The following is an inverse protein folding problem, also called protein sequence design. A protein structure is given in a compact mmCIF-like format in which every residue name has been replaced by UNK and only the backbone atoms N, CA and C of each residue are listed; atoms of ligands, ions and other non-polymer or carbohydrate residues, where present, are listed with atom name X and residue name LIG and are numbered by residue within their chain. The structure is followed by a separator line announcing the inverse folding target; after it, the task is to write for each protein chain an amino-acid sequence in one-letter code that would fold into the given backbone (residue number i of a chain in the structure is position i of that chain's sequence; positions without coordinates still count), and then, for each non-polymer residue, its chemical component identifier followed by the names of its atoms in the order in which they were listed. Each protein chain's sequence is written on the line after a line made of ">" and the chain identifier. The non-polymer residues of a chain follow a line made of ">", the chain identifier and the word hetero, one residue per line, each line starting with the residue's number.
data_IF_547843940632
#
_entry.id   IF_547843940632
#
_cell.length_a   1.000
_cell.length_b   1.000
_cell.length_c   1.000
_cell.angle_alpha   90.00
_cell.angle_beta   90.00
_cell.angle_gamma   90.00
#
_symmetry.space_group_name_H-M   'P 1'
#
loop_
_entity.id
_entity.type
_entity.pdbx_description
1 polymer ?
#
# COMPACT_ATOMS: atom_id res chain seq x y z
N UNK A 1 -18.75 1.78 -14.51
CA UNK A 1 -17.41 1.64 -13.89
C UNK A 1 -16.66 2.06 -15.10
N UNK A 2 -15.71 3.45 -14.96
CA UNK A 2 -14.89 3.61 -15.51
C UNK A 2 -13.68 3.59 -14.91
N UNK A 3 -13.04 2.29 -15.42
CA UNK A 3 -11.24 1.91 -15.12
C UNK A 3 -10.55 2.66 -15.76
N UNK A 4 -9.40 3.04 -15.38
CA UNK A 4 -8.47 3.49 -16.02
C UNK A 4 -6.93 2.68 -16.16
N UNK A 5 -6.67 2.77 -17.20
CA UNK A 5 -5.72 1.45 -17.08
C UNK A 5 -3.95 2.62 -16.70
N UNK A 6 -3.40 2.07 -15.60
CA UNK A 6 -2.74 2.74 -14.80
C UNK A 6 -1.17 1.15 -14.67
N UNK A 7 -0.04 2.40 -15.02
CA UNK A 7 1.06 1.75 -15.60
C UNK A 7 2.09 2.38 -14.87
N UNK A 8 2.98 1.89 -14.85
CA UNK A 8 4.60 2.89 -14.01
C UNK A 8 4.79 4.18 -15.16
N UNK A 9 4.23 4.62 -16.38
CA UNK A 9 3.96 5.88 -17.02
C UNK A 9 3.29 6.76 -16.42
N UNK A 10 2.07 6.14 -15.48
CA UNK A 10 1.32 6.71 -14.93
C UNK A 10 1.37 7.63 -13.56
N UNK A 11 2.95 7.01 -13.02
CA UNK A 11 3.26 7.32 -11.70
C UNK A 11 4.29 8.50 -12.33
N UNK A 12 4.69 8.68 -13.41
CA UNK A 12 5.43 10.09 -14.18
C UNK A 12 4.46 10.87 -14.48
N UNK A 13 3.21 10.58 -14.92
CA UNK A 13 2.56 11.72 -15.08
C UNK A 13 1.67 11.88 -13.49
N UNK A 14 1.71 11.72 -12.38
CA UNK A 14 1.51 12.10 -11.03
C UNK A 14 2.24 13.00 -10.57
N UNK A 15 3.67 12.55 -10.97
CA UNK A 15 5.15 13.48 -10.35
C UNK A 15 4.84 14.89 -11.05
N UNK A 16 4.46 14.89 -12.76
CA UNK A 16 4.09 16.21 -13.47
C UNK A 16 3.02 17.12 -13.15
N UNK A 17 1.85 16.04 -13.05
CA UNK A 17 0.65 17.13 -12.70
C UNK A 17 0.23 17.43 -11.44
N UNK A 18 0.63 16.58 -10.15
CA UNK A 18 0.73 16.92 -8.85
C UNK A 18 1.87 17.82 -8.24
N UNK A 19 3.37 17.43 -9.13
CA UNK A 19 4.28 18.47 -8.67
C UNK A 19 4.62 19.11 -9.46
N UNK A 20 4.01 19.43 -10.40
CA UNK A 20 5.12 20.38 -11.68
C UNK A 20 6.42 19.81 -11.61
N UNK A 21 6.72 18.74 -11.76
CA UNK A 21 8.10 17.97 -12.46
C UNK A 21 8.02 17.53 -13.68
N UNK A 22 8.96 18.51 -14.35
CA UNK A 22 8.67 18.12 -15.63
C UNK A 22 9.20 16.91 -16.12
N UNK A 23 8.58 16.25 -16.94
CA UNK A 23 8.34 15.16 -17.94
C UNK A 23 9.04 14.89 -18.88
N UNK A 24 9.69 15.19 -19.61
CA UNK A 24 10.27 15.23 -21.07
C UNK A 24 9.67 14.16 -21.77
N UNK A 25 9.89 12.79 -21.12
CA UNK A 25 9.53 11.88 -21.62
C UNK A 25 8.39 10.95 -21.86
N UNK A 26 7.34 12.36 -21.19
CA UNK A 26 6.01 11.71 -21.07
C UNK A 26 5.24 11.98 -22.93
N UNK A 27 5.04 11.42 -23.61
CA UNK A 27 5.20 12.03 -24.83
C UNK A 27 3.31 11.91 -24.75
N UNK A 28 2.64 12.39 -26.21
CA UNK A 28 1.22 12.54 -26.60
C UNK A 28 0.81 11.25 -26.23
N UNK A 29 1.59 10.27 -26.78
CA UNK A 29 0.97 8.86 -27.19
C UNK A 29 1.19 8.24 -25.70
N UNK A 30 2.24 8.95 -25.04
CA UNK A 30 2.19 7.59 -23.66
C UNK A 30 1.23 8.65 -23.14
N UNK A 31 0.48 9.79 -23.03
CA UNK A 31 -0.85 10.55 -22.62
C UNK A 31 -2.08 9.88 -22.75
N UNK A 32 -1.84 9.64 -23.83
CA UNK A 32 -3.45 8.59 -24.38
C UNK A 32 -3.45 7.22 -24.12
N UNK A 33 -2.47 6.62 -24.24
CA UNK A 33 -2.62 5.44 -23.32
C UNK A 33 -2.72 5.03 -21.60
N UNK A 34 -1.97 5.75 -21.08
CA UNK A 34 -1.89 5.35 -19.83
C UNK A 34 -2.60 6.36 -19.17
N UNK A 35 -3.56 6.17 -17.89
CA UNK A 35 -4.15 7.15 -16.87
C UNK A 35 -3.17 7.55 -16.22
N UNK A 36 -4.28 9.00 -15.73
CA UNK A 36 -3.87 9.94 -14.72
C UNK A 36 -4.11 9.36 -13.43
N UNK A 37 -2.74 8.92 -12.83
CA UNK A 37 -3.10 8.36 -11.38
C UNK A 37 -3.60 10.03 -10.41
N UNK A 38 -3.64 10.95 -10.53
CA UNK A 38 -3.90 12.16 -9.61
C UNK A 38 -6.03 11.71 -9.34
N UNK A 39 -5.79 11.06 -10.29
CA UNK A 39 -7.56 10.83 -10.25
C UNK A 39 -8.04 9.56 -8.81
N UNK A 40 -7.06 8.96 -8.34
CA UNK A 40 -6.75 7.63 -7.32
C UNK A 40 -6.89 8.47 -5.94
N UNK A 41 -6.61 9.75 -6.15
CA UNK A 41 -6.08 10.53 -5.06
C UNK A 41 -7.26 11.43 -4.63
N UNK A 42 -7.79 12.02 -3.17
CA UNK A 42 -8.63 13.09 -2.81
C UNK A 42 -7.88 14.13 -2.37
N UNK A 43 -7.20 14.65 -2.92
CA UNK A 43 -6.24 15.64 -2.83
C UNK A 43 -7.26 17.34 -2.26
N UNK A 44 -8.64 17.58 -2.81
CA UNK A 44 -9.23 18.12 -2.24
C UNK A 44 -9.35 18.27 -0.25
N UNK A 45 -9.12 16.95 0.25
CA UNK A 45 -9.23 16.80 1.36
C UNK A 45 -7.75 17.44 2.09
N UNK A 46 -7.68 18.12 3.41
CA UNK A 46 -6.38 18.38 3.92
C UNK A 46 -5.49 17.26 4.58
N UNK A 47 -4.06 17.34 4.43
CA UNK A 47 -3.53 16.53 4.80
C UNK A 47 -3.51 16.26 5.95
N UNK A 48 -3.73 14.72 6.72
CA UNK A 48 -4.05 14.43 8.51
C UNK A 48 -2.25 14.29 8.67
N UNK A 49 -1.60 14.73 9.40
CA UNK A 49 -0.83 14.81 10.05
C UNK A 49 -0.26 14.01 11.23
N UNK A 50 -2.14 13.38 11.60
CA UNK A 50 -1.44 12.33 12.85
C UNK A 50 -1.38 11.37 12.56
N UNK A 51 -0.34 10.49 13.74
CA UNK A 51 -0.04 9.58 13.54
C UNK A 51 -1.26 8.26 13.31
N UNK A 52 -1.00 7.42 12.23
CA UNK A 52 -2.14 6.30 12.36
C UNK A 52 -1.78 5.63 13.67
N UNK A 53 -3.17 5.42 14.07
CA UNK A 53 -3.16 4.19 14.80
C UNK A 53 -2.86 2.62 14.04
N UNK A 54 -1.96 2.27 14.35
CA UNK A 54 -0.77 1.09 14.19
C UNK A 54 -1.60 0.12 15.27
N UNK A 55 -2.30 -0.74 15.28
CA UNK A 55 -2.36 -1.48 16.67
C UNK A 55 -0.75 -2.05 17.13
N UNK A 56 -0.85 -1.91 17.94
CA UNK A 56 0.78 -1.84 18.88
C UNK A 56 1.37 -3.27 18.78
N UNK A 57 2.23 -4.12 17.77
CA UNK A 57 2.68 -5.41 17.75
C UNK A 57 2.98 -5.80 18.92
N UNK A 58 3.51 -4.98 20.30
CA UNK A 58 4.20 -5.24 21.77
C UNK A 58 3.21 -6.17 22.86
N UNK A 59 1.78 -6.18 22.54
CA UNK A 59 1.14 -6.84 22.98
C UNK A 59 0.94 -7.93 22.51
N UNK A 60 0.83 -8.09 20.66
CA UNK A 60 0.46 -9.13 20.35
C UNK A 60 1.54 -9.97 19.74
N UNK A 61 2.98 -9.32 20.30
CA UNK A 61 4.63 -9.93 19.70
C UNK A 61 4.09 -11.35 20.83
N UNK A 62 3.90 -11.21 22.35
CA UNK A 62 3.78 -12.15 23.65
C UNK A 62 3.06 -13.63 23.29
N UNK A 63 2.59 -13.54 21.82
CA UNK A 63 2.41 -15.20 21.73
C UNK A 63 3.03 -15.72 20.04
N UNK A 64 4.03 -14.68 20.08
CA UNK A 64 4.93 -14.97 18.76
C UNK A 64 6.46 -15.22 19.31
N UNK A 65 6.72 -14.97 20.42
CA UNK A 65 7.95 -14.81 21.06
C UNK A 65 8.26 -16.14 21.36
N UNK A 66 7.57 -17.41 21.28
CA UNK A 66 8.30 -18.46 21.65
C UNK A 66 8.74 -19.42 21.05
N UNK A 67 8.22 -18.64 19.06
CA UNK A 67 8.68 -19.54 17.81
C UNK A 67 10.03 -18.13 17.15
N UNK A 68 9.96 -16.70 17.35
CA UNK A 68 10.47 -16.04 17.46
C UNK A 68 12.01 -15.93 17.73
N UNK A 69 12.06 -16.49 19.08
CA UNK A 69 13.60 -16.52 19.75
C UNK A 69 14.03 -17.88 19.68
N UNK A 70 13.63 -19.24 19.72
CA UNK A 70 14.51 -20.19 19.30
C UNK A 70 14.81 -20.09 17.43
N UNK A 71 13.73 -19.03 17.05
CA UNK A 71 14.67 -18.83 15.22
C UNK A 71 15.53 -18.20 15.00
N UNK A 72 15.42 -16.90 15.61
CA UNK A 72 16.78 -16.05 15.93
C UNK A 72 17.59 -16.75 16.28
N UNK A 73 17.56 -17.70 17.14
CA UNK A 73 18.85 -18.56 18.04
C UNK A 73 19.56 -19.50 16.82
N UNK A 74 18.39 -20.90 16.43
CA UNK A 74 18.81 -21.48 15.50
C UNK A 74 18.16 -21.78 14.28
N UNK A 75 17.57 -20.85 13.66
CA UNK A 75 17.36 -21.00 12.52
C UNK A 75 18.17 -20.98 11.28
N UNK A 76 19.44 -20.36 12.04
CA UNK A 76 20.74 -20.11 10.97
C UNK A 76 21.20 -21.62 10.35
N UNK A 77 21.01 -22.36 11.30
CA UNK A 77 21.55 -23.91 11.27
C UNK A 77 20.15 -24.98 11.05
N UNK A 78 19.27 -24.75 10.75
CA UNK A 78 17.55 -25.52 10.48
C UNK A 78 17.09 -25.97 11.34
N UNK A 79 17.65 -25.72 12.67
CA UNK A 79 17.19 -26.00 14.11
C UNK A 79 15.86 -25.12 14.90
N UNK A 80 15.61 -23.97 13.75
CA UNK A 80 13.96 -23.62 14.61
C UNK A 80 13.11 -24.13 14.58
N UNK A 81 12.06 -23.51 15.43
CA UNK A 81 10.54 -24.04 14.76
C UNK A 81 10.11 -23.72 13.84
N UNK A 82 9.17 -24.70 13.28
CA UNK A 82 8.66 -24.34 11.59
C UNK A 82 7.62 -23.65 11.93
N UNK A 83 7.33 -22.28 10.62
CA UNK A 83 6.01 -21.28 11.07
C UNK A 83 4.94 -22.04 10.72
N UNK A 84 3.82 -22.06 11.92
CA UNK A 84 2.90 -22.63 12.12
C UNK A 84 2.10 -21.72 10.78
N UNK A 85 1.69 -22.18 9.84
CA UNK A 85 0.32 -21.78 9.18
C UNK A 85 -0.87 -21.81 10.01
N UNK A 86 -1.48 -21.10 9.74
CA UNK A 86 -2.93 -20.83 10.55
C UNK A 86 -3.78 -21.42 9.70
N UNK A 87 -4.26 -22.25 10.21
CA UNK A 87 -5.07 -23.44 9.74
C UNK A 87 -6.78 -23.27 10.68
N UNK A 88 -8.25 -22.91 9.95
CA UNK A 88 -7.85 -23.11 8.71
C UNK A 88 -7.22 -21.32 8.39
N UNK A 89 -6.98 -21.45 7.00
CA UNK A 89 -6.13 -20.46 5.84
C UNK A 89 -7.68 -19.75 5.10
N UNK A 90 -7.73 -18.42 6.15
CA UNK A 90 -8.55 -17.83 5.10
C UNK A 90 -8.30 -16.47 4.24
N UNK A 91 -9.00 -16.17 3.46
CA UNK A 91 -8.77 -14.80 2.97
C UNK A 91 -9.05 -13.78 3.27
N UNK A 92 -8.52 -12.58 3.44
CA UNK A 92 -8.66 -11.61 4.12
C UNK A 92 -9.69 -10.86 3.48
N UNK A 93 -10.94 -10.19 4.12
CA UNK A 93 -11.61 -9.51 3.83
C UNK A 93 -11.12 -7.77 3.82
N UNK A 94 -11.79 -7.07 2.76
CA UNK A 94 -11.76 -5.95 2.45
C UNK A 94 -12.43 -5.63 3.85
N UNK A 95 -11.73 -4.48 4.45
CA UNK A 95 -12.88 -3.86 5.69
C UNK A 95 -13.96 -3.02 4.93
N UNK A 96 -14.88 -2.72 5.48
CA UNK A 96 -15.85 -1.97 4.92
C UNK A 96 -16.78 -0.52 5.51
N UNK A 97 -15.28 -0.66 6.82
CA UNK A 97 -15.81 0.72 7.47
C UNK A 97 -14.30 1.40 7.57
N UNK A 98 -13.61 2.61 7.67
CA UNK A 98 -14.50 3.70 7.28
C UNK A 98 -15.16 3.53 5.54
N UNK A 99 -15.86 4.41 5.67
CA UNK A 99 -16.03 4.49 4.43
C UNK A 99 -15.00 4.61 2.54
N UNK A 100 -14.41 4.47 2.04
CA UNK A 100 -13.80 4.52 1.19
C UNK A 100 -14.05 5.46 0.83
N UNK A 101 -12.86 6.81 0.91
CA UNK A 101 -13.08 8.15 -0.02
C UNK A 101 -13.11 7.73 -1.42
N UNK A 102 -14.04 9.35 -1.92
CA UNK A 102 -14.61 9.44 -3.40
C UNK A 102 -12.84 10.22 -3.79
N UNK A 103 -11.94 10.04 -4.71
CA UNK A 103 -11.46 10.51 -5.19
C UNK A 103 -11.77 11.91 -6.04
N UNK A 104 -11.06 12.78 -5.38
CA UNK A 104 -11.01 14.59 -6.09
C UNK A 104 -10.91 14.37 -7.21
N UNK A 105 -9.58 13.44 -7.40
CA UNK A 105 -8.96 13.87 -8.80
C UNK A 105 -7.70 15.54 -8.42
N UNK A 106 -7.24 15.98 -9.43
CA UNK A 106 -6.35 17.26 -8.91
C UNK A 106 -7.41 17.95 -8.30
N UNK A 107 -6.70 18.99 -7.46
CA UNK A 107 -7.51 20.18 -6.87
C UNK A 107 -7.30 21.24 -7.91
#
# INVERSE_FOLDING_TARGET
>A
MVHDTFDHTSQLRLLETRFGVPVPNLTAWRRSVTGDMTSTFNFAVPPNSSWPNLDYPGLHALSTVPQCVPNAALGTINRGIPYRVPDPQIMPTQETTPTRGIPSGPC
#
